data_IF_764415315917
#
_entry.id   IF_764415315917
#
_cell.length_a   1.000
_cell.length_b   1.000
_cell.length_c   1.000
_cell.angle_alpha   90.00
_cell.angle_beta   90.00
_cell.angle_gamma   90.00
#
_symmetry.space_group_name_H-M   'P 1'
#
loop_
_entity.id
_entity.type
_entity.pdbx_description
1 polymer ?
#
# COMPACT_ATOMS: atom_id res chain seq x y z
N UNK A 1 -27.47 10.51 3.04
CA UNK A 1 -26.17 11.18 3.59
C UNK A 1 -24.83 10.67 2.37
N UNK A 2 -24.73 11.90 2.30
CA UNK A 2 -23.74 11.82 0.65
C UNK A 2 -21.91 11.50 2.60
N UNK A 3 -22.03 10.22 2.38
CA UNK A 3 -20.79 10.02 3.32
C UNK A 3 -19.62 10.50 2.56
N UNK A 4 -18.25 11.23 2.89
CA UNK A 4 -17.36 11.18 2.44
C UNK A 4 -16.65 10.50 2.03
N UNK A 5 -16.61 9.57 1.79
CA UNK A 5 -16.66 8.50 1.00
C UNK A 5 -16.86 8.19 -0.28
N UNK A 6 -18.15 8.89 -0.85
CA UNK A 6 -18.29 8.71 -1.58
C UNK A 6 -17.64 10.12 -2.64
N UNK A 7 -16.88 10.20 -2.72
CA UNK A 7 -16.04 10.88 -3.28
C UNK A 7 -15.93 10.58 -4.63
N UNK A 8 -15.80 10.71 -5.74
CA UNK A 8 -15.88 10.12 -7.23
C UNK A 8 -14.46 9.92 -6.82
N UNK A 9 -14.10 8.95 -7.35
CA UNK A 9 -12.16 8.81 -7.05
C UNK A 9 -12.02 9.08 -8.87
N UNK A 10 -11.07 10.37 -8.66
CA UNK A 10 -10.84 10.40 -10.25
C UNK A 10 -9.81 9.79 -10.51
N UNK A 11 -9.68 8.98 -11.21
CA UNK A 11 -8.79 8.73 -11.82
C UNK A 11 -8.14 9.10 -12.65
N UNK A 12 -6.62 8.68 -13.10
CA UNK A 12 -5.76 9.35 -13.96
C UNK A 12 -5.38 11.05 -13.81
N UNK A 13 -5.23 10.83 -12.33
CA UNK A 13 -5.15 12.15 -11.80
C UNK A 13 -3.60 12.13 -11.28
N UNK A 14 -2.95 13.24 -10.88
CA UNK A 14 -1.66 14.05 -9.79
C UNK A 14 -2.40 14.43 -8.84
N UNK A 15 -1.31 13.47 -7.78
CA UNK A 15 -2.03 13.56 -5.97
C UNK A 15 -0.58 14.64 -5.91
N UNK A 16 -0.31 15.49 -4.95
CA UNK A 16 0.75 15.80 -4.17
C UNK A 16 0.33 15.76 -2.86
N UNK A 17 1.04 14.76 -1.90
CA UNK A 17 0.52 14.43 -0.92
C UNK A 17 1.74 15.01 0.12
N UNK A 18 1.14 15.53 1.58
CA UNK A 18 1.84 16.24 2.08
C UNK A 18 1.33 15.80 3.92
N UNK A 19 2.57 15.16 4.69
CA UNK A 19 2.62 14.36 5.69
C UNK A 19 3.55 15.08 6.47
N UNK A 20 3.22 15.41 7.87
CA UNK A 20 3.87 15.59 9.17
C UNK A 20 4.41 14.30 9.63
N UNK A 21 6.18 14.03 10.24
CA UNK A 21 6.87 13.15 10.88
C UNK A 21 6.12 13.21 12.32
N UNK A 22 5.21 13.15 13.03
CA UNK A 22 4.86 13.42 14.28
C UNK A 22 5.84 12.82 14.88
N UNK A 23 5.98 13.80 16.27
CA UNK A 23 7.36 13.55 17.02
C UNK A 23 8.81 13.05 16.87
N UNK A 24 8.85 13.53 15.65
CA UNK A 24 10.23 13.49 15.47
C UNK A 24 10.55 14.99 14.89
N UNK A 25 11.53 15.48 15.62
CA UNK A 25 12.39 17.12 14.90
C UNK A 25 13.03 17.00 14.20
N UNK A 26 13.83 15.52 14.28
CA UNK A 26 14.74 15.67 13.89
C UNK A 26 15.04 14.39 12.57
N UNK A 27 15.44 14.74 11.19
CA UNK A 27 15.27 14.46 10.39
C UNK A 27 15.81 12.92 10.17
N UNK A 28 14.91 11.83 9.00
CA UNK A 28 16.02 10.93 8.70
C UNK A 28 17.86 10.97 8.14
N UNK A 29 18.01 10.21 8.91
CA UNK A 29 18.94 10.61 8.35
C UNK A 29 19.46 9.59 7.18
N UNK A 30 20.64 9.59 6.61
CA UNK A 30 20.75 9.14 4.97
C UNK A 30 20.04 7.69 4.93
N UNK A 31 20.35 6.71 6.18
CA UNK A 31 19.99 5.48 5.92
C UNK A 31 18.78 5.11 6.11
N UNK A 32 17.92 6.27 6.76
CA UNK A 32 16.12 6.31 6.98
C UNK A 32 16.03 7.12 5.60
N UNK A 33 16.17 8.34 5.17
CA UNK A 33 15.94 8.32 4.04
C UNK A 33 15.84 7.11 2.58
N UNK A 34 16.76 6.42 3.09
CA UNK A 34 16.69 5.55 1.77
C UNK A 34 15.53 4.53 1.98
N UNK A 35 15.85 3.93 3.17
CA UNK A 35 14.55 2.92 3.92
C UNK A 35 12.93 3.07 3.83
N UNK A 36 12.82 5.07 3.77
CA UNK A 36 11.53 5.59 3.55
C UNK A 36 11.40 5.44 2.30
N UNK A 37 12.53 5.60 1.16
CA UNK A 37 11.88 5.83 -0.14
C UNK A 37 11.66 4.02 -0.73
N UNK A 38 12.68 3.56 -0.41
CA UNK A 38 12.22 2.11 -0.18
C UNK A 38 10.28 1.69 -0.11
N UNK A 39 10.30 1.90 1.51
CA UNK A 39 8.84 2.07 2.09
C UNK A 39 8.04 2.26 0.68
N UNK A 40 8.25 3.42 0.25
CA UNK A 40 7.07 4.18 -0.22
C UNK A 40 7.26 3.77 -2.03
N UNK A 41 8.36 3.32 -2.24
CA UNK A 41 8.17 2.62 -3.54
C UNK A 41 7.69 1.06 -3.43
N UNK A 42 7.93 0.52 -2.44
CA UNK A 42 6.85 -0.89 -2.42
C UNK A 42 5.43 -0.48 -1.89
N UNK A 43 4.90 0.25 -1.38
CA UNK A 43 3.96 0.88 -1.25
C UNK A 43 3.17 1.80 -2.44
N UNK A 44 3.77 2.30 -3.33
CA UNK A 44 2.93 2.46 -4.48
C UNK A 44 3.03 1.20 -5.47
N UNK A 45 3.99 0.31 -5.47
CA UNK A 45 3.73 -1.01 -6.01
C UNK A 45 2.35 -1.08 -5.83
N UNK A 46 2.68 -1.48 -4.66
CA UNK A 46 1.30 -2.99 -4.03
C UNK A 46 0.34 -1.81 -4.61
N UNK A 47 0.12 -0.43 -4.34
CA UNK A 47 -1.18 0.09 -4.86
C UNK A 47 -1.55 0.37 -5.79
N UNK A 48 -0.20 0.05 -6.72
CA UNK A 48 -1.07 0.24 -8.22
C UNK A 48 -0.77 1.63 -8.59
N UNK A 49 -0.43 2.53 -7.57
CA UNK A 49 -0.06 3.56 -7.73
C UNK A 49 1.40 4.53 -8.13
N UNK A 50 1.90 5.27 -9.54
CA UNK A 50 3.26 5.75 -10.29
C UNK A 50 3.66 6.77 -8.98
N UNK A 51 5.22 6.50 -8.87
CA UNK A 51 6.25 7.34 -7.87
C UNK A 51 6.43 8.46 -8.88
N UNK A 52 6.18 9.47 -8.40
CA UNK A 52 6.67 10.49 -9.41
C UNK A 52 7.81 11.22 -9.25
N UNK A 53 7.63 11.78 -7.81
CA UNK A 53 8.82 12.48 -7.19
C UNK A 53 8.29 12.10 -5.61
N UNK A 54 9.51 12.98 -4.77
CA UNK A 54 9.67 13.28 -3.58
C UNK A 54 10.29 14.28 -2.64
N UNK A 55 10.07 14.61 -1.94
CA UNK A 55 11.09 15.43 -1.05
C UNK A 55 10.56 15.32 0.40
N UNK A 56 11.94 15.08 1.30
CA UNK A 56 11.86 15.09 2.82
C UNK A 56 12.24 16.28 3.18
N UNK A 57 11.53 17.17 3.80
CA UNK A 57 12.04 18.28 4.72
C UNK A 57 11.70 18.44 5.66
N UNK A 58 12.58 18.94 6.88
CA UNK A 58 12.39 18.98 8.27
C UNK A 58 11.50 18.15 8.78
N UNK A 59 10.02 18.23 9.52
CA UNK A 59 9.22 17.67 9.69
C UNK A 59 8.46 17.14 8.77
N UNK A 60 7.96 17.08 8.09
CA UNK A 60 7.36 17.13 6.82
C UNK A 60 7.61 16.13 5.44
N UNK A 61 7.28 15.73 4.66
CA UNK A 61 7.41 14.57 3.59
C UNK A 61 6.04 15.26 2.51
N UNK A 62 6.79 15.06 1.27
CA UNK A 62 6.32 15.51 0.32
C UNK A 62 6.27 13.96 -0.98
N UNK A 63 5.05 13.73 -1.24
CA UNK A 63 5.03 12.84 -2.47
C UNK A 63 4.14 13.46 -3.67
N UNK A 64 4.78 13.34 -4.41
CA UNK A 64 3.65 13.48 -6.04
C UNK A 64 3.41 11.96 -6.56
N UNK A 65 2.45 11.63 -6.40
CA UNK A 65 1.91 10.37 -7.38
C UNK A 65 0.83 10.58 -8.71
N UNK A 66 0.84 9.51 -9.37
CA UNK A 66 -0.31 9.53 -10.53
C UNK A 66 -1.11 8.48 -10.09
N UNK A 67 -2.42 8.58 -10.11
CA UNK A 67 -3.53 7.54 -9.62
C UNK A 67 -4.05 6.86 -11.14
N UNK A 68 -3.41 6.01 -11.59
CA UNK A 68 -3.78 5.47 -13.29
C UNK A 68 -5.34 4.97 -13.01
N UNK A 69 -6.17 4.61 -14.15
CA UNK A 69 -7.31 3.67 -13.94
C UNK A 69 -6.80 2.47 -13.29
N UNK A 70 -7.64 2.15 -12.40
CA UNK A 70 -7.38 0.79 -12.20
C UNK A 70 -7.32 -0.30 -12.88
N UNK A 71 -6.20 -1.31 -12.79
CA UNK A 71 -6.21 -2.48 -13.90
C UNK A 71 -6.64 -3.62 -12.96
N UNK A 72 -7.37 -4.86 -13.63
CA UNK A 72 -7.85 -5.49 -12.98
C UNK A 72 -6.95 -6.65 -12.76
N UNK A 73 -6.54 -7.06 -11.13
CA UNK A 73 -5.67 -7.31 -10.12
C UNK A 73 -6.19 -8.99 -9.87
N UNK A 74 -5.62 -10.06 -10.74
CA UNK A 74 -5.80 -11.46 -10.42
C UNK A 74 -5.62 -11.62 -9.38
N UNK A 75 -5.45 -13.01 -8.85
CA UNK A 75 -4.72 -13.54 -7.83
C UNK A 75 -3.53 -13.58 -7.69
N UNK A 76 -2.55 -14.03 -8.38
CA UNK A 76 -1.37 -13.57 -9.08
C UNK A 76 -0.41 -12.29 -8.94
N UNK A 77 -1.42 -11.42 -9.12
CA UNK A 77 -0.78 -10.29 -9.78
C UNK A 77 -1.32 -9.55 -7.88
N UNK A 78 -2.43 -9.93 -7.39
CA UNK A 78 -2.16 -9.45 -6.07
C UNK A 78 -0.98 -10.27 -4.80
N UNK A 79 -0.81 -11.79 -5.22
CA UNK A 79 0.35 -12.25 -4.07
C UNK A 79 1.49 -11.52 -4.40
N UNK A 80 2.08 -11.04 -6.22
CA UNK A 80 3.03 -10.56 -6.18
C UNK A 80 3.19 -9.36 -5.76
N UNK A 81 1.93 -8.52 -5.77
CA UNK A 81 2.43 -7.16 -5.00
C UNK A 81 2.13 -7.22 -3.59
N UNK A 82 1.55 -7.83 -2.55
CA UNK A 82 1.74 -8.50 -1.06
C UNK A 82 2.68 -8.75 -0.99
N UNK A 83 3.88 -9.71 -1.97
CA UNK A 83 5.01 -9.94 -1.79
C UNK A 83 6.31 -8.34 -1.39
N UNK A 84 5.86 -7.78 -2.42
CA UNK A 84 6.81 -6.65 -2.30
C UNK A 84 6.80 -5.94 -1.27
N UNK A 85 5.43 -5.82 -1.19
CA UNK A 85 5.13 -4.76 0.34
C UNK A 85 5.39 -5.67 1.48
N UNK A 86 5.03 -6.87 1.71
CA UNK A 86 5.50 -7.45 2.55
C UNK A 86 6.45 -8.38 2.84
N UNK A 87 7.11 -8.82 1.84
CA UNK A 87 8.09 -9.66 1.45
C UNK A 87 8.07 -11.03 1.02
N UNK A 88 8.77 -11.94 0.22
CA UNK A 88 8.40 -13.37 -0.16
C UNK A 88 8.51 -14.37 0.90
N UNK A 89 8.91 -13.97 2.02
CA UNK A 89 8.49 -15.09 2.82
C UNK A 89 7.24 -14.73 3.58
N UNK A 90 6.90 -13.37 3.85
CA UNK A 90 5.34 -13.72 4.74
C UNK A 90 4.49 -13.58 3.39
N UNK A 91 4.56 -13.81 1.81
CA UNK A 91 3.86 -14.00 0.98
C UNK A 91 3.66 -15.26 0.81
N UNK A 92 4.68 -16.20 0.96
CA UNK A 92 4.64 -17.98 0.54
C UNK A 92 3.80 -18.31 2.06
N UNK A 93 4.03 -17.73 3.12
CA UNK A 93 3.20 -18.15 4.40
C UNK A 93 1.86 -18.09 3.88
N UNK A 94 1.51 -17.01 3.31
CA UNK A 94 -0.36 -16.69 2.74
C UNK A 94 -0.79 -17.52 1.72
N UNK A 95 0.85 -18.15 0.63
CA UNK A 95 0.25 -19.16 -0.46
C UNK A 95 -0.15 -20.59 0.88
N UNK A 96 0.59 -20.57 1.64
CA UNK A 96 0.42 -21.90 1.87
C UNK A 96 -1.00 -21.70 3.22
N UNK A 97 -1.20 -21.16 3.36
CA UNK A 97 -2.52 -20.58 3.86
C UNK A 97 -3.67 -20.99 3.24
N UNK A 98 -3.52 -20.30 1.95
CA UNK A 98 -4.86 -20.60 0.89
C UNK A 98 -4.79 -21.93 0.60
N UNK A 99 -3.73 -22.71 0.14
CA UNK A 99 -3.57 -24.22 0.24
C UNK A 99 -4.38 -24.89 1.36
N UNK A 100 -4.38 -24.55 3.02
CA UNK A 100 -4.96 -25.27 3.81
C UNK A 100 -6.05 -24.92 4.33
N UNK A 101 -6.76 -23.87 3.42
CA UNK A 101 -8.12 -22.77 3.83
C UNK A 101 -8.94 -23.86 2.32
N UNK A 102 -8.47 -23.85 0.93
CA UNK A 102 -9.17 -24.26 0.04
C UNK A 102 -8.75 -25.98 0.55
N UNK A 103 -8.68 -26.49 1.21
CA UNK A 103 -8.73 -28.54 1.40
C UNK A 103 -10.00 -28.24 2.37
N UNK A 104 -10.51 -26.96 2.69
CA UNK A 104 -12.06 -27.07 3.52
C UNK A 104 -13.41 -26.63 3.09
N UNK A 105 -12.79 -26.81 1.38
CA UNK A 105 -14.14 -27.39 0.68
C UNK A 105 -14.38 -25.46 0.28
N UNK A 106 -15.71 -25.11 0.01
CA UNK A 106 -16.08 -24.26 -0.64
C UNK A 106 -16.38 -22.94 0.10
N UNK A 107 -16.03 -22.83 1.78
CA UNK A 107 -15.98 -22.20 3.09
C UNK A 107 -14.67 -21.59 2.82
N UNK A 108 -13.44 -22.56 2.66
CA UNK A 108 -12.33 -22.00 2.44
C UNK A 108 -11.97 -21.42 1.04
N UNK A 109 -12.54 -21.72 0.37
CA UNK A 109 -12.11 -21.14 -0.98
C UNK A 109 -13.35 -19.47 -0.99
N UNK A 110 -14.35 -19.61 -0.22
CA UNK A 110 -14.43 -18.32 0.07
C UNK A 110 -13.78 -17.24 0.57
N UNK A 111 -13.03 -17.67 1.68
CA UNK A 111 -12.18 -17.29 2.92
C UNK A 111 -10.99 -16.76 1.51
N UNK A 112 -10.67 -17.32 0.90
CA UNK A 112 -9.26 -17.04 0.01
C UNK A 112 -9.69 -15.70 -0.77
N UNK A 113 -11.08 -16.06 -1.39
CA UNK A 113 -11.33 -14.82 -2.00
C UNK A 113 -11.80 -14.01 -1.28
N UNK A 114 -12.25 -13.55 -0.30
CA UNK A 114 -12.56 -12.30 0.88
C UNK A 114 -10.72 -11.58 1.33
N UNK A 115 -10.03 -13.07 1.75
CA UNK A 115 -8.46 -12.21 2.01
C UNK A 115 -7.96 -11.48 0.93
N UNK A 116 -8.18 -11.90 -0.72
CA UNK A 116 -7.76 -10.99 -1.64
C UNK A 116 -8.32 -9.75 -1.92
N UNK A 117 -9.88 -10.20 -1.97
CA UNK A 117 -10.59 -8.47 -2.17
C UNK A 117 -10.60 -7.63 -0.85
N UNK A 118 -9.64 -8.17 0.18
CA UNK A 118 -9.25 -7.01 1.34
C UNK A 118 -7.77 -6.46 0.71
N UNK A 119 -6.81 -7.10 -0.07
CA UNK A 119 -6.09 -6.48 -0.34
C UNK A 119 -6.48 -5.52 -1.59
N UNK A 120 -7.06 -6.07 -2.60
CA UNK A 120 -7.81 -5.26 -3.46
C UNK A 120 -7.96 -3.85 -3.18
N UNK A 121 -8.67 -3.93 -2.06
CA UNK A 121 -9.61 -2.58 -1.42
C UNK A 121 -8.96 -1.49 -0.90
N UNK A 122 -7.44 -1.93 -1.43
CA UNK A 122 -6.05 -1.23 -0.71
C UNK A 122 -5.76 -0.78 -2.19
N UNK A 123 -6.14 -1.00 -2.65
CA UNK A 123 -5.20 -0.87 -4.45
C UNK A 123 -6.20 0.32 -4.94
N UNK A 124 -5.20 1.24 -5.53
CA UNK A 124 -5.87 2.56 -6.33
C UNK A 124 -6.56 2.94 -5.76
N UNK A 125 -5.99 3.62 -4.15
CA UNK A 125 -6.73 4.39 -3.05
C UNK A 125 -5.45 5.38 -2.74
N UNK A 126 -4.98 6.78 -2.98
CA UNK A 126 -4.72 7.49 -2.49
C UNK A 126 -4.53 7.39 -0.75
N UNK A 127 -5.38 7.43 -0.26
CA UNK A 127 -5.71 7.46 1.35
C UNK A 127 -5.11 6.48 1.95
N UNK A 128 -5.30 5.20 1.65
CA UNK A 128 -4.60 3.97 1.30
C UNK A 128 -3.40 3.87 1.73
N UNK A 129 -2.93 4.33 0.57
CA UNK A 129 -1.26 4.23 0.19
C UNK A 129 -0.16 5.24 1.42
N UNK A 130 -1.18 6.31 2.02
CA UNK A 130 -0.76 7.29 2.64
C UNK A 130 -0.79 6.69 3.88
N UNK A 131 -1.78 5.76 4.44
CA UNK A 131 -2.22 5.26 5.57
C UNK A 131 -0.83 3.93 6.09
N UNK A 132 -0.86 3.24 4.64
CA UNK A 132 0.34 2.44 4.76
C UNK A 132 2.03 3.30 4.90
N UNK A 133 1.76 4.25 4.38
CA UNK A 133 3.27 5.56 4.65
C UNK A 133 3.11 5.37 6.24
N UNK A 134 1.77 5.91 6.47
CA UNK A 134 2.37 6.80 7.99
C UNK A 134 2.59 5.52 8.74
N UNK A 135 1.91 4.28 8.61
CA UNK A 135 1.72 3.37 9.52
C UNK A 135 3.08 2.83 9.85
N UNK A 136 3.91 2.61 8.27
CA UNK A 136 5.52 2.73 8.63
C UNK A 136 6.42 3.33 9.27
N UNK A 137 5.87 4.63 9.93
CA UNK A 137 6.73 5.03 10.75
C UNK A 137 6.38 5.03 12.21
N UNK A 138 5.04 4.77 12.42
CA UNK A 138 4.65 4.34 13.62
C UNK A 138 5.39 3.06 13.99
N UNK A 139 5.44 2.08 13.50
CA UNK A 139 6.26 0.84 13.95
C UNK A 139 7.39 0.98 13.51
N UNK A 140 8.01 1.18 13.00
CA UNK A 140 9.64 1.44 12.65
C UNK A 140 10.30 2.55 13.05
N UNK A 141 9.99 3.81 13.74
CA UNK A 141 10.59 4.74 13.80
C UNK A 141 9.59 5.06 15.15
#
# INVERSE_FOLDING_TARGET
MANSNNRIKEYNTVHHLVSRIAHRVYFLKDDERKDFLEMVRRTSEFCGIKLLGWCVMGNHFHILVHLPVPAVVDENEVMRRYGILKGEKVARNQVNEFIKWRNQGASGEDRVKEWLDNQRRRMYSVGNFMKIVKQWFTTEY
#
